data_IF_591325153192
#
_entry.id   IF_591325153192
#
_cell.length_a   1.000
_cell.length_b   1.000
_cell.length_c   1.000
_cell.angle_alpha   90.00
_cell.angle_beta   90.00
_cell.angle_gamma   90.00
#
_symmetry.space_group_name_H-M   'P 1'
#
loop_
_entity.id
_entity.type
_entity.pdbx_description
1 polymer ?
#
# COMPACT_ATOMS: atom_id res chain seq x y z
N UNK A 1 13.48 25.46 37.48
CA UNK A 1 12.46 25.49 36.56
C UNK A 1 13.09 24.01 35.51
N UNK A 2 12.17 23.20 36.05
CA UNK A 2 12.37 21.82 35.19
C UNK A 2 11.72 22.25 34.03
N UNK A 3 12.53 21.67 32.66
CA UNK A 3 12.68 21.66 31.47
C UNK A 3 11.50 20.57 31.31
N UNK A 4 10.00 20.75 31.06
CA UNK A 4 9.39 19.45 30.38
C UNK A 4 9.84 19.23 29.41
N UNK A 5 10.77 17.90 29.13
CA UNK A 5 11.27 16.89 28.34
C UNK A 5 9.60 16.83 27.73
N UNK A 6 9.27 17.13 26.29
CA UNK A 6 8.26 16.88 25.63
C UNK A 6 8.90 15.49 25.34
N UNK A 7 8.04 14.40 25.56
CA UNK A 7 8.31 12.91 24.95
C UNK A 7 8.29 12.86 23.63
N UNK A 8 9.00 12.12 22.97
CA UNK A 8 9.37 12.08 21.01
C UNK A 8 7.42 11.67 21.41
N UNK A 9 6.80 11.41 19.93
CA UNK A 9 5.79 11.26 19.37
C UNK A 9 5.69 9.92 19.53
N UNK A 10 4.61 8.99 20.43
CA UNK A 10 4.72 7.46 20.34
C UNK A 10 4.97 7.07 18.68
N UNK A 11 5.65 6.13 18.52
CA UNK A 11 5.52 5.79 17.05
C UNK A 11 4.11 5.26 16.79
N UNK A 12 3.10 6.04 15.58
CA UNK A 12 2.09 6.32 15.45
C UNK A 12 1.80 4.84 14.86
N UNK A 13 0.68 3.93 15.57
CA UNK A 13 0.68 1.96 15.34
C UNK A 13 0.46 2.15 14.05
N UNK A 14 1.18 1.14 13.62
CA UNK A 14 1.27 1.02 11.87
C UNK A 14 -0.16 0.02 12.04
N UNK A 15 -0.92 0.52 10.68
CA UNK A 15 -2.15 -0.05 10.57
C UNK A 15 -1.81 -1.37 10.03
N UNK A 16 -2.44 -2.65 10.40
CA UNK A 16 -2.44 -3.88 9.73
C UNK A 16 -3.16 -3.82 8.51
N UNK A 17 -2.05 -5.06 7.56
CA UNK A 17 -2.63 -4.78 6.22
C UNK A 17 -4.34 -4.70 6.05
N UNK A 18 -4.88 -5.75 6.95
CA UNK A 18 -6.88 -5.64 6.50
C UNK A 18 -6.97 -4.09 6.91
N UNK A 19 -6.85 -3.00 8.29
CA UNK A 19 -7.19 -1.85 8.21
C UNK A 19 -6.67 -1.10 7.32
N UNK A 20 -5.68 -1.06 6.82
CA UNK A 20 -4.69 -0.36 5.33
C UNK A 20 -5.96 -0.46 4.28
N UNK A 21 -6.23 -1.82 4.11
CA UNK A 21 -6.97 -2.15 2.72
C UNK A 21 -8.85 -1.61 3.19
N UNK A 22 -8.92 -1.80 4.44
CA UNK A 22 -10.11 -1.15 4.20
C UNK A 22 -10.41 0.30 4.61
N UNK A 23 -9.72 0.87 5.00
CA UNK A 23 -9.20 2.48 4.42
C UNK A 23 -9.03 2.75 3.44
N UNK A 24 -8.34 2.31 2.88
CA UNK A 24 -8.04 2.46 1.22
C UNK A 24 -9.63 2.22 0.48
N UNK A 25 -10.19 1.48 0.43
CA UNK A 25 -11.02 0.96 -0.41
C UNK A 25 -12.30 1.55 -0.28
N UNK A 26 -12.42 2.25 1.05
CA UNK A 26 -13.33 3.14 1.72
C UNK A 26 -13.04 4.45 1.64
N UNK A 27 -11.79 4.88 0.92
CA UNK A 27 -12.02 6.62 0.60
C UNK A 27 -12.63 7.31 0.13
N UNK A 28 -12.78 6.54 -0.86
CA UNK A 28 -13.76 7.28 -2.25
C UNK A 28 -15.32 7.69 -1.87
N UNK A 29 -15.68 6.84 -0.75
CA UNK A 29 -17.16 6.93 0.27
C UNK A 29 -17.11 7.42 1.50
N UNK A 30 -15.86 7.71 2.11
CA UNK A 30 -16.37 8.20 3.25
C UNK A 30 -15.23 9.24 3.42
N UNK A 31 -14.66 9.76 1.98
CA UNK A 31 -13.85 10.89 2.35
C UNK A 31 -13.19 11.29 3.22
N UNK A 32 -12.06 10.79 3.77
CA UNK A 32 -10.97 10.71 4.98
C UNK A 32 -10.69 12.39 4.68
N UNK A 33 -10.73 13.27 6.08
CA UNK A 33 -9.53 14.57 6.05
C UNK A 33 -8.59 14.20 5.15
N UNK A 34 -7.60 15.23 4.92
CA UNK A 34 -6.71 15.47 4.48
C UNK A 34 -5.74 14.88 5.10
N UNK A 35 -5.21 14.94 6.41
CA UNK A 35 -4.50 14.09 7.19
C UNK A 35 -4.88 12.77 7.06
N UNK A 36 -5.97 11.77 7.49
CA UNK A 36 -6.32 10.66 7.47
C UNK A 36 -5.77 10.41 6.38
N UNK A 37 -5.86 11.10 4.85
CA UNK A 37 -5.80 10.45 3.47
C UNK A 37 -4.61 10.41 3.03
N UNK A 38 -3.62 11.52 3.65
CA UNK A 38 -1.35 11.33 3.68
C UNK A 38 -1.11 10.34 4.60
N UNK A 39 -1.78 10.15 5.71
CA UNK A 39 -1.36 8.99 6.59
C UNK A 39 -1.64 7.40 5.69
N UNK A 40 -3.07 7.76 5.18
CA UNK A 40 -3.01 6.03 4.54
C UNK A 40 -2.30 6.31 3.20
N UNK A 41 -2.06 6.92 2.73
CA UNK A 41 -1.21 7.06 1.52
C UNK A 41 0.14 6.53 1.62
N UNK A 42 0.76 7.42 2.87
CA UNK A 42 2.28 6.65 3.14
C UNK A 42 2.09 5.48 3.85
N UNK A 43 1.43 5.14 4.49
CA UNK A 43 1.42 3.35 5.02
C UNK A 43 1.56 2.71 3.61
N UNK A 44 0.16 2.81 2.87
CA UNK A 44 -0.02 1.60 2.17
C UNK A 44 1.38 1.97 1.01
N UNK A 45 2.26 3.04 1.18
CA UNK A 45 3.62 3.41 -0.29
C UNK A 45 4.58 2.40 0.80
N UNK A 46 4.62 2.45 2.21
CA UNK A 46 5.43 1.51 2.39
C UNK A 46 5.20 0.32 2.36
N UNK A 47 3.82 -0.24 2.72
CA UNK A 47 3.62 -1.66 2.59
C UNK A 47 4.15 -2.01 1.41
N UNK A 48 3.16 -1.23 0.15
CA UNK A 48 3.89 -1.68 -1.20
C UNK A 48 5.44 -1.71 -1.45
N UNK A 49 5.91 -1.24 -1.19
CA UNK A 49 7.80 -1.18 -1.07
C UNK A 49 8.09 -2.14 -0.45
N UNK A 50 7.44 -2.66 0.87
CA UNK A 50 7.89 -3.97 1.23
C UNK A 50 7.54 -5.32 1.23
N UNK A 51 6.56 -5.41 -0.16
CA UNK A 51 5.87 -6.61 -0.26
C UNK A 51 6.30 -6.90 -2.20
N UNK A 52 7.00 -5.60 -2.55
CA UNK A 52 7.42 -5.84 -3.75
C UNK A 52 8.54 -6.54 -3.62
N UNK A 53 9.73 -6.58 -3.09
CA UNK A 53 11.07 -7.60 -3.19
C UNK A 53 10.66 -8.90 -2.95
N UNK A 54 9.61 -9.48 -2.02
CA UNK A 54 9.20 -10.57 -1.79
C UNK A 54 8.54 -11.02 -3.27
N UNK A 55 7.71 -10.15 -3.45
CA UNK A 55 7.05 -10.63 -4.98
C UNK A 55 8.17 -10.93 -5.94
N UNK A 56 8.79 -10.14 -5.98
CA UNK A 56 9.89 -10.42 -7.35
C UNK A 56 11.00 -11.55 -6.94
N UNK A 57 11.29 -11.93 -6.06
CA UNK A 57 12.24 -13.11 -5.27
C UNK A 57 11.54 -14.35 -5.81
N UNK A 58 10.22 -14.26 -5.42
CA UNK A 58 9.59 -15.24 -5.94
C UNK A 58 9.05 -15.85 -7.31
N UNK A 59 9.31 -14.52 -8.16
CA UNK A 59 8.84 -14.59 -9.80
C UNK A 59 10.24 -15.11 -10.45
N UNK A 60 11.11 -14.64 -9.39
CA UNK A 60 12.74 -14.76 -9.50
C UNK A 60 12.81 -16.40 -9.56
N UNK A 61 12.59 -17.24 -8.63
CA UNK A 61 11.83 -18.51 -8.40
C UNK A 61 11.38 -18.92 -9.09
N UNK A 62 10.31 -18.72 -9.91
CA UNK A 62 9.45 -19.13 -10.90
C UNK A 62 10.08 -19.51 -12.14
N UNK A 63 9.37 -20.74 -13.11
CA UNK A 63 10.08 -20.73 -13.87
C UNK A 63 9.24 -19.68 -14.90
N UNK A 64 10.08 -18.67 -15.67
CA UNK A 64 9.80 -18.40 -16.60
C UNK A 64 9.01 -18.25 -17.84
N UNK A 65 8.50 -17.54 -17.71
CA UNK A 65 7.41 -17.78 -19.66
C UNK A 65 6.01 -18.49 -19.17
N UNK A 66 5.59 -19.15 -17.58
CA UNK A 66 4.53 -19.60 -17.34
C UNK A 66 3.58 -18.19 -17.04
N UNK A 67 2.05 -19.09 -16.66
CA UNK A 67 0.89 -18.17 -15.90
C UNK A 67 1.56 -17.82 -14.82
N UNK A 68 1.90 -18.43 -13.99
CA UNK A 68 2.65 -18.00 -12.52
C UNK A 68 3.72 -17.10 -12.88
N UNK A 69 4.35 -16.58 -13.81
CA UNK A 69 5.49 -16.14 -13.98
C UNK A 69 5.08 -14.64 -14.71
N UNK A 70 4.23 -14.69 -15.35
CA UNK A 70 3.07 -13.57 -16.01
C UNK A 70 2.53 -13.21 -15.03
N UNK A 71 2.20 -13.37 -14.16
CA UNK A 71 0.89 -13.22 -13.39
C UNK A 71 2.03 -11.74 -12.04
N UNK A 72 2.63 -12.47 -12.10
CA UNK A 72 3.56 -11.81 -10.60
C UNK A 72 4.58 -10.11 -11.10
N UNK A 73 4.79 -10.45 -12.75
CA UNK A 73 5.68 -9.78 -13.53
C UNK A 73 4.30 -8.37 -13.77
N UNK A 74 3.04 -8.72 -14.01
CA UNK A 74 2.25 -7.91 -14.07
C UNK A 74 1.72 -7.10 -12.15
N UNK A 75 1.42 -7.81 -11.29
CA UNK A 75 1.31 -7.93 -10.26
C UNK A 75 2.79 -6.48 -10.08
N UNK A 76 3.86 -6.58 -10.11
CA UNK A 76 5.21 -5.63 -9.91
C UNK A 76 5.02 -4.71 -10.52
N UNK A 77 4.52 -4.63 -11.84
CA UNK A 77 4.85 -3.51 -13.25
C UNK A 77 3.51 -2.59 -12.22
N UNK A 78 2.15 -3.02 -12.58
CA UNK A 78 1.55 -2.53 -11.84
C UNK A 78 1.55 -1.62 -10.20
N UNK A 79 1.92 -2.48 -9.05
CA UNK A 79 2.39 -1.54 -8.24
C UNK A 79 3.60 -0.53 -8.17
N UNK A 80 4.64 -0.41 -9.42
CA UNK A 80 5.45 -0.03 -9.53
C UNK A 80 4.52 1.35 -10.41
N UNK A 81 3.62 0.97 -11.58
CA UNK A 81 2.71 2.02 -12.14
C UNK A 81 2.44 2.88 -10.74
N UNK A 82 1.29 2.41 -9.72
CA UNK A 82 0.89 3.13 -8.93
C UNK A 82 1.71 3.80 -7.55
N UNK A 83 2.67 3.61 -7.53
CA UNK A 83 3.77 4.15 -6.92
C UNK A 83 4.12 4.89 -7.10
N UNK A 84 3.97 5.25 -8.59
CA UNK A 84 4.86 6.32 -9.38
C UNK A 84 3.67 7.67 -9.70
N UNK A 85 2.35 7.00 -9.53
CA UNK A 85 1.45 7.90 -9.24
C UNK A 85 0.80 9.44 -8.31
N UNK A 86 1.00 10.16 -8.69
CA UNK A 86 0.84 11.39 -7.35
C UNK A 86 -0.69 11.02 -7.24
N UNK A 87 -1.15 11.62 -5.94
CA UNK A 87 -1.92 11.62 -5.47
C UNK A 87 -2.65 12.66 -6.04
N UNK A 88 -4.07 12.39 -6.45
CA UNK A 88 -4.71 13.87 -7.32
C UNK A 88 -5.32 15.21 -6.31
N UNK A 89 -5.33 16.50 -6.91
CA UNK A 89 -5.97 17.31 -5.94
C UNK A 89 -7.18 17.22 -5.30
N UNK A 90 -8.23 16.73 -5.63
CA UNK A 90 -9.22 16.26 -5.48
C UNK A 90 -9.72 15.17 -4.66
N UNK A 91 -10.86 15.41 -3.43
CA UNK A 91 -10.87 14.27 -2.81
C UNK A 91 -10.82 13.08 -3.42
N UNK A 92 -11.84 13.12 -4.35
CA UNK A 92 -12.39 12.18 -5.33
C UNK A 92 -11.20 11.23 -5.94
N UNK A 93 -10.34 12.28 -6.71
CA UNK A 93 -9.35 11.42 -7.35
C UNK A 93 -8.24 11.07 -6.14
N UNK A 94 -8.04 11.52 -4.80
CA UNK A 94 -7.29 11.06 -3.92
C UNK A 94 -8.21 9.66 -3.59
N UNK A 95 -9.05 9.83 -2.89
CA UNK A 95 -9.79 8.15 -2.69
C UNK A 95 -9.82 7.06 -4.09
N UNK A 96 -9.47 7.54 -5.03
CA UNK A 96 -9.70 6.72 -6.50
C UNK A 96 -8.30 5.81 -6.33
N UNK A 97 -7.02 6.99 -6.07
CA UNK A 97 -5.94 6.85 -6.36
C UNK A 97 -5.64 5.61 -4.91
N UNK A 98 -5.96 6.18 -3.93
CA UNK A 98 -5.78 5.45 -2.62
C UNK A 98 -6.30 4.05 -2.55
N UNK A 99 -7.84 3.59 -3.67
CA UNK A 99 -8.30 2.21 -3.60
C UNK A 99 -7.55 1.94 -5.06
N UNK A 100 -6.95 2.18 -5.92
CA UNK A 100 -6.21 1.84 -7.03
C UNK A 100 -4.97 1.05 -6.09
N UNK A 101 -3.95 1.82 -5.06
CA UNK A 101 -3.03 1.08 -4.63
C UNK A 101 -3.39 0.46 -3.78
N UNK A 102 -3.94 0.42 -2.64
CA UNK A 102 -4.93 -0.54 -1.99
C UNK A 102 -4.94 -1.80 -2.89
N UNK A 103 -5.80 -1.83 -4.06
CA UNK A 103 -5.81 -3.13 -4.69
C UNK A 103 -4.08 -3.47 -5.00
N UNK A 104 -3.48 -2.73 -5.77
CA UNK A 104 -2.34 -3.24 -5.54
C UNK A 104 -1.80 -4.22 -5.06
N UNK A 105 -1.52 -3.23 -3.34
CA UNK A 105 -1.43 -4.19 -2.44
C UNK A 105 -1.31 -5.78 -1.76
N UNK A 106 -3.23 -5.53 -2.29
CA UNK A 106 -3.97 -6.92 -2.20
C UNK A 106 -3.12 -7.93 -3.03
N UNK A 107 -3.11 -7.68 -4.00
CA UNK A 107 -2.26 -8.50 -4.98
C UNK A 107 -1.03 -9.02 -5.00
N UNK A 108 -0.43 -7.82 -3.91
CA UNK A 108 1.06 -8.42 -3.91
C UNK A 108 1.04 -9.40 -2.40
N UNK A 109 0.00 -8.61 -1.55
CA UNK A 109 0.28 -9.29 -0.26
C UNK A 109 -0.55 -11.09 -0.51
N UNK A 110 -1.32 -11.23 -1.41
CA UNK A 110 -1.88 -12.67 -1.79
C UNK A 110 -1.27 -13.49 -2.23
N UNK A 111 0.05 -12.51 -2.93
CA UNK A 111 1.64 -13.61 -3.63
C UNK A 111 2.34 -13.60 -2.48
N UNK A 112 2.62 -12.94 -1.69
CA UNK A 112 3.77 -12.82 -0.41
C UNK A 112 3.52 -13.61 0.72
N UNK A 113 2.39 -14.61 0.79
CA UNK A 113 1.44 -15.52 1.67
C UNK A 113 0.65 -15.50 2.21
N UNK A 114 -0.10 -14.27 1.56
CA UNK A 114 -2.05 -14.61 1.89
C UNK A 114 -2.65 -15.57 1.23
N UNK A 115 -2.04 -17.06 1.58
CA UNK A 115 -2.83 -18.14 1.75
C UNK A 115 -2.76 -18.71 3.20
N UNK A 116 -3.74 -18.56 3.87
CA UNK A 116 -4.35 -19.07 5.16
C UNK A 116 -5.24 -20.45 5.08
#
# INVERSE_FOLDING_TARGET
>A
MPTIENPPPAPAERMSIPDLLQAALGAVRDRPDDALRARIDLELRVEVRRLLPLVQAQMDATTPRTRAWHARDKAIDTARQELARPIGPSPLAAGIALADLGRSMRTLDEFAGGES
#
